data_IF_354169086374
#
_entry.id   IF_354169086374
#
_cell.length_a   1.000
_cell.length_b   1.000
_cell.length_c   1.000
_cell.angle_alpha   90.00
_cell.angle_beta   90.00
_cell.angle_gamma   90.00
#
_symmetry.space_group_name_H-M   'P 1'
#
loop_
_entity.id
_entity.type
_entity.pdbx_description
1 polymer ?
#
# COMPACT_ATOMS: atom_id res chain seq x y z
N UNK A 1 9.49 56.05 -31.35
CA UNK A 1 8.55 55.54 -30.37
C UNK A 1 7.76 54.67 -30.61
N UNK A 2 7.51 53.46 -29.98
CA UNK A 2 6.20 51.93 -29.95
C UNK A 2 7.15 51.46 -30.93
N UNK A 3 7.59 50.29 -30.18
CA UNK A 3 8.01 49.27 -30.48
C UNK A 3 7.04 47.75 -29.32
N UNK A 4 5.88 47.59 -30.08
CA UNK A 4 5.01 46.68 -28.91
C UNK A 4 5.42 45.56 -28.82
N UNK A 5 5.48 45.19 -27.54
CA UNK A 5 6.05 43.61 -27.62
C UNK A 5 4.84 42.95 -26.63
N UNK A 6 4.45 41.86 -27.65
CA UNK A 6 3.09 40.77 -27.66
C UNK A 6 4.09 40.00 -26.55
N UNK A 7 3.31 39.77 -25.43
CA UNK A 7 4.08 38.88 -24.74
C UNK A 7 3.49 37.52 -24.82
N UNK A 8 3.90 36.58 -25.41
CA UNK A 8 3.42 34.92 -25.31
C UNK A 8 3.17 34.43 -24.23
N UNK A 9 2.47 34.08 -22.90
CA UNK A 9 2.41 33.18 -22.39
C UNK A 9 2.14 31.99 -22.86
N UNK A 10 3.39 31.30 -22.40
CA UNK A 10 3.51 29.47 -23.10
C UNK A 10 3.23 28.70 -21.80
N UNK A 11 1.60 28.12 -21.82
CA UNK A 11 1.28 27.28 -21.01
C UNK A 11 1.68 25.85 -20.85
N UNK A 12 2.86 25.49 -20.39
CA UNK A 12 3.69 24.50 -20.29
C UNK A 12 2.47 23.15 -20.00
N UNK A 13 1.92 22.39 -20.64
CA UNK A 13 0.86 21.25 -20.87
C UNK A 13 2.16 20.56 -20.57
N UNK A 14 2.53 19.58 -19.31
CA UNK A 14 2.99 18.52 -19.00
C UNK A 14 1.85 17.52 -19.57
N UNK A 15 2.00 16.63 -20.86
CA UNK A 15 1.54 16.01 -21.27
C UNK A 15 2.35 14.73 -20.83
N UNK A 16 1.34 13.94 -19.36
CA UNK A 16 1.89 12.95 -19.23
C UNK A 16 2.08 11.53 -20.45
N UNK A 17 3.71 10.93 -20.00
CA UNK A 17 3.87 9.55 -21.57
C UNK A 17 2.82 8.99 -21.69
N UNK A 18 2.35 8.08 -22.63
CA UNK A 18 1.06 7.59 -23.29
C UNK A 18 1.02 6.69 -22.40
N UNK A 19 1.86 5.56 -21.39
CA UNK A 19 2.41 4.68 -20.76
C UNK A 19 1.45 4.76 -19.48
N UNK A 20 1.40 6.03 -18.84
CA UNK A 20 1.08 6.73 -17.46
C UNK A 20 -0.12 7.28 -17.79
N UNK A 21 -0.92 6.81 -17.16
CA UNK A 21 -2.68 7.40 -17.17
C UNK A 21 -3.24 7.71 -16.24
N UNK A 22 -3.44 9.24 -16.09
CA UNK A 22 -3.88 9.85 -14.95
C UNK A 22 -4.86 9.19 -14.43
N UNK A 23 -4.94 9.82 -12.73
CA UNK A 23 -5.90 8.72 -12.26
C UNK A 23 -7.10 9.60 -11.75
N UNK A 24 -7.28 10.62 -12.81
CA UNK A 24 -8.45 11.26 -13.07
C UNK A 24 -9.36 11.33 -14.09
N UNK A 25 -8.27 10.85 -15.21
CA UNK A 25 -9.17 10.39 -16.38
C UNK A 25 -8.91 8.83 -16.50
N UNK A 26 -8.63 8.12 -15.37
CA UNK A 26 -8.44 6.22 -15.90
C UNK A 26 -9.87 5.90 -16.06
N UNK A 27 -9.69 4.89 -17.36
CA UNK A 27 -11.01 4.43 -17.52
C UNK A 27 -10.98 2.69 -17.14
N UNK A 28 -11.33 2.14 -16.45
CA UNK A 28 -11.18 0.56 -15.85
C UNK A 28 -11.98 -0.36 -17.34
N UNK A 29 -12.60 0.24 -17.99
CA UNK A 29 -12.99 -0.30 -19.31
C UNK A 29 -12.09 -0.77 -20.56
N UNK A 30 -11.57 0.46 -20.50
CA UNK A 30 -11.09 0.40 -21.83
C UNK A 30 -9.35 0.35 -21.53
N UNK A 31 -8.98 0.88 -20.53
CA UNK A 31 -7.30 1.12 -20.14
C UNK A 31 -6.75 -0.06 -19.90
N UNK A 32 -7.66 -1.17 -18.94
CA UNK A 32 -7.25 -2.06 -18.56
C UNK A 32 -7.23 -3.48 -18.91
N UNK A 33 -6.82 -4.69 -18.99
CA UNK A 33 -6.69 -6.26 -19.02
C UNK A 33 -6.11 -7.31 -18.80
N UNK A 34 -6.48 -8.19 -18.52
CA UNK A 34 -5.64 -9.25 -17.68
C UNK A 34 -4.80 -10.02 -18.47
N UNK A 35 -4.29 -10.46 -17.67
CA UNK A 35 -3.26 -11.58 -17.94
C UNK A 35 -3.74 -12.51 -17.69
N UNK A 36 -3.24 -14.44 -18.22
CA UNK A 36 -3.82 -15.43 -17.49
C UNK A 36 -3.42 -15.60 -16.04
N UNK A 37 -4.11 -16.45 -15.21
CA UNK A 37 -3.37 -16.50 -13.65
C UNK A 37 -1.93 -17.28 -14.15
N UNK A 38 -1.24 -16.45 -13.37
CA UNK A 38 0.19 -16.88 -12.96
C UNK A 38 0.21 -17.58 -11.38
N UNK A 39 0.58 -19.48 -11.18
CA UNK A 39 1.74 -19.84 -10.10
C UNK A 39 2.70 -19.38 -9.47
N UNK A 40 3.04 -18.75 -8.58
CA UNK A 40 4.44 -18.58 -8.23
C UNK A 40 5.29 -20.01 -7.41
N UNK A 41 6.78 -19.93 -7.18
CA UNK A 41 7.68 -20.63 -6.77
C UNK A 41 6.20 -21.47 -5.28
N UNK A 42 6.34 -20.22 -4.40
CA UNK A 42 5.53 -20.30 -3.22
C UNK A 42 4.35 -20.66 -3.39
N UNK A 43 3.44 -21.46 -4.20
CA UNK A 43 1.88 -21.65 -4.70
C UNK A 43 0.96 -20.56 -4.72
N UNK A 44 1.58 -19.28 -4.92
CA UNK A 44 0.70 -17.76 -4.88
C UNK A 44 0.24 -17.77 -5.97
N UNK A 45 -1.22 -17.45 -6.46
CA UNK A 45 -1.82 -17.53 -7.69
C UNK A 45 -2.03 -15.81 -7.49
N UNK A 46 -1.53 -15.54 -8.61
CA UNK A 46 -1.62 -13.64 -8.89
C UNK A 46 -2.13 -13.48 -11.00
N UNK A 47 -2.60 -12.69 -10.81
CA UNK A 47 -3.67 -12.18 -12.35
C UNK A 47 -2.65 -11.20 -12.68
N UNK A 48 -1.80 -10.70 -13.36
CA UNK A 48 -1.53 -9.25 -14.29
C UNK A 48 -2.45 -8.01 -14.54
N UNK A 49 -2.53 -7.01 -13.79
CA UNK A 49 -3.31 -6.36 -14.73
C UNK A 49 -2.83 -5.54 -15.24
N UNK A 50 -2.33 -5.67 -16.90
CA UNK A 50 -1.99 -4.65 -18.29
C UNK A 50 -2.73 -3.54 -18.55
N UNK A 51 -1.72 -2.35 -18.70
CA UNK A 51 -2.54 -1.37 -19.53
C UNK A 51 -2.75 -2.40 -21.10
N UNK A 52 -3.99 -1.69 -21.46
CA UNK A 52 -4.77 -2.38 -22.51
C UNK A 52 -4.02 -2.04 -23.62
N UNK A 53 -3.37 -0.80 -24.16
CA UNK A 53 -2.79 -0.14 -24.97
C UNK A 53 -1.23 -0.58 -25.48
N UNK A 54 -0.35 -0.64 -24.14
CA UNK A 54 0.66 -1.26 -24.43
C UNK A 54 1.18 -2.67 -23.95
N UNK A 55 0.40 -3.29 -23.53
CA UNK A 55 0.29 -5.02 -23.06
C UNK A 55 1.47 -4.91 -21.72
N UNK A 56 1.82 -3.88 -20.95
CA UNK A 56 2.88 -3.46 -20.17
C UNK A 56 1.90 -3.23 -18.75
N UNK A 57 2.50 -3.39 -17.47
CA UNK A 57 1.69 -3.40 -15.89
C UNK A 57 1.23 -1.89 -16.65
N UNK A 58 0.23 -1.22 -15.97
CA UNK A 58 -0.65 -0.51 -15.64
C UNK A 58 0.28 0.48 -14.47
N UNK A 59 0.20 1.94 -14.89
CA UNK A 59 0.57 2.63 -14.12
C UNK A 59 -0.56 4.16 -13.83
N UNK A 60 -0.92 4.11 -12.54
CA UNK A 60 -1.33 5.24 -12.62
C UNK A 60 -1.14 6.42 -11.83
N UNK A 61 -1.09 7.78 -12.76
CA UNK A 61 -0.78 9.07 -11.13
C UNK A 61 -1.60 9.30 -10.83
N UNK A 62 -1.36 9.72 -9.56
CA UNK A 62 -2.27 10.24 -8.07
C UNK A 62 -2.33 11.82 -8.50
N UNK A 63 -3.52 12.38 -8.40
CA UNK A 63 -3.15 13.74 -7.99
C UNK A 63 -2.73 14.21 -6.92
N UNK A 64 -2.31 14.96 -6.39
CA UNK A 64 -1.85 15.67 -5.12
C UNK A 64 -2.58 15.36 -4.17
N UNK A 65 -2.02 14.24 -2.85
CA UNK A 65 -2.91 13.76 -1.83
C UNK A 65 -1.89 13.65 -0.34
N UNK A 66 -2.61 13.84 0.65
CA UNK A 66 -2.13 13.72 1.83
C UNK A 66 -1.46 12.30 1.78
N UNK A 67 -0.56 11.82 2.85
CA UNK A 67 -0.06 10.75 2.99
C UNK A 67 1.00 10.87 4.82
N UNK A 68 0.35 9.41 5.21
CA UNK A 68 0.36 9.06 6.71
C UNK A 68 1.87 8.79 6.66
N UNK A 69 2.60 8.83 5.82
CA UNK A 69 4.34 8.31 5.79
C UNK A 69 4.06 7.26 5.70
N UNK A 70 5.50 6.55 5.38
CA UNK A 70 5.67 5.01 5.37
C UNK A 70 6.09 4.38 6.75
N UNK A 71 4.97 3.04 6.50
CA UNK A 71 5.01 1.89 7.62
C UNK A 71 5.64 1.39 7.43
N UNK A 72 6.98 0.68 8.20
CA UNK A 72 7.45 -0.90 8.26
C UNK A 72 6.77 -1.84 8.92
N UNK A 73 6.59 -2.87 8.33
CA UNK A 73 6.08 -4.05 9.15
C UNK A 73 6.90 -4.90 9.14
N UNK A 74 7.11 -5.72 10.57
CA UNK A 74 8.05 -6.70 10.48
C UNK A 74 7.66 -8.14 10.79
N UNK A 75 7.48 -9.11 9.76
CA UNK A 75 6.59 -10.25 10.06
C UNK A 75 7.67 -11.22 11.20
N UNK A 76 7.09 -11.69 12.51
CA UNK A 76 7.64 -12.10 13.35
C UNK A 76 8.17 -13.57 13.40
N UNK A 77 7.63 -13.93 12.44
CA UNK A 77 8.30 -16.01 11.69
C UNK A 77 9.37 -15.63 10.78
N UNK A 78 9.42 -14.58 10.05
CA UNK A 78 10.38 -14.31 9.01
C UNK A 78 11.51 -13.68 9.38
N UNK A 79 11.33 -12.33 10.49
CA UNK A 79 12.24 -11.64 10.43
C UNK A 79 11.79 -10.82 9.04
N UNK A 80 11.32 -10.72 8.37
CA UNK A 80 11.32 -9.66 6.87
C UNK A 80 10.29 -8.66 7.10
N UNK A 81 11.23 -7.40 6.00
CA UNK A 81 10.98 -6.13 6.51
C UNK A 81 9.64 -6.05 5.68
N UNK A 82 8.84 -5.54 5.44
CA UNK A 82 7.40 -4.50 4.02
C UNK A 82 7.30 -3.24 4.96
N UNK A 83 7.30 -2.33 3.86
CA UNK A 83 6.93 -1.07 3.46
C UNK A 83 5.68 -0.63 3.10
N UNK A 84 5.58 -0.22 3.65
CA UNK A 84 3.95 0.82 2.88
C UNK A 84 3.91 1.93 3.38
N UNK A 85 2.76 2.78 2.62
CA UNK A 85 2.44 4.05 2.88
C UNK A 85 0.75 3.95 2.18
N UNK A 86 -0.04 5.17 3.40
CA UNK A 86 -1.36 5.57 2.91
C UNK A 86 -1.51 6.83 2.84
N UNK A 87 -2.05 6.84 1.17
CA UNK A 87 -2.88 7.92 0.29
C UNK A 87 -4.12 8.21 0.89
N UNK A 88 -4.43 9.35 1.80
CA UNK A 88 -5.63 9.60 2.88
C UNK A 88 -6.39 10.35 1.35
N UNK A 89 -7.55 9.61 1.41
CA UNK A 89 -8.70 10.65 0.29
C UNK A 89 -9.12 11.99 1.44
N UNK A 90 -9.35 12.93 1.15
CA UNK A 90 -9.70 13.90 2.30
C UNK A 90 -11.43 14.09 2.17
N UNK A 91 -12.03 14.79 3.19
CA UNK A 91 -13.22 15.22 3.06
C UNK A 91 -13.51 16.16 2.55
N UNK A 92 -14.67 16.39 2.35
CA UNK A 92 -15.44 17.58 1.30
C UNK A 92 -14.76 19.08 1.24
N UNK A 93 -14.10 19.82 2.49
CA UNK A 93 -13.41 20.87 2.68
C UNK A 93 -12.08 21.03 2.49
N UNK A 94 -11.80 19.60 1.59
CA UNK A 94 -10.13 19.36 0.98
C UNK A 94 -10.50 18.90 -0.45
N UNK A 95 -11.50 18.52 -0.57
CA UNK A 95 -11.52 17.52 -1.61
C UNK A 95 -11.40 18.84 -3.39
N UNK A 96 -10.72 17.73 -4.16
CA UNK A 96 -10.50 18.37 -5.60
C UNK A 96 -11.44 17.81 -6.39
N UNK A 97 -11.66 18.33 -7.77
CA UNK A 97 -12.45 17.43 -8.78
C UNK A 97 -11.84 16.06 -8.92
N UNK A 98 -10.25 16.14 -9.21
CA UNK A 98 -9.48 15.34 -9.35
C UNK A 98 -9.34 14.27 -8.15
N UNK A 99 -9.21 14.58 -7.25
CA UNK A 99 -9.42 13.67 -6.25
C UNK A 99 -11.00 12.78 -6.42
N UNK A 100 -11.58 13.86 -6.50
CA UNK A 100 -12.77 13.39 -6.35
C UNK A 100 -12.98 11.99 -8.08
N UNK A 101 -12.97 12.66 -8.92
CA UNK A 101 -12.58 11.46 -10.37
C UNK A 101 -12.14 10.50 -9.97
N UNK A 102 -10.96 10.37 -8.79
CA UNK A 102 -10.04 9.43 -8.81
C UNK A 102 -10.51 8.49 -8.18
N UNK A 103 -10.87 9.28 -7.15
CA UNK A 103 -11.96 8.00 -5.96
C UNK A 103 -12.72 6.85 -6.84
N UNK A 104 -13.96 7.88 -7.85
CA UNK A 104 -14.99 6.80 -8.41
C UNK A 104 -14.04 6.18 -9.24
N UNK A 105 -13.22 6.37 -10.05
CA UNK A 105 -12.51 5.47 -11.10
C UNK A 105 -11.63 4.54 -10.25
N UNK A 106 -11.36 4.11 -8.92
CA UNK A 106 -11.57 3.34 -8.13
C UNK A 106 -12.29 2.71 -7.99
N UNK A 107 -13.61 2.92 -7.33
CA UNK A 107 -14.55 2.50 -7.30
C UNK A 107 -15.27 1.64 -8.34
N UNK A 108 -14.91 2.64 -9.55
CA UNK A 108 -15.64 1.54 -10.91
C UNK A 108 -14.59 0.32 -11.14
N UNK A 109 -13.11 0.98 -11.12
CA UNK A 109 -11.94 -0.25 -11.59
C UNK A 109 -12.63 -1.73 -10.05
N UNK A 110 -12.77 -1.32 -8.74
CA UNK A 110 -13.34 -2.38 -8.15
C UNK A 110 -14.06 -3.06 -8.47
N UNK A 111 -15.75 -2.20 -8.71
CA UNK A 111 -16.55 -3.37 -9.29
C UNK A 111 -16.30 -3.46 -10.49
N UNK A 112 -15.54 -3.46 -11.80
CA UNK A 112 -15.25 -4.12 -12.63
C UNK A 112 -14.57 -5.40 -12.66
N UNK A 113 -13.83 -5.44 -11.29
CA UNK A 113 -12.61 -6.28 -10.65
C UNK A 113 -13.69 -7.44 -10.38
N UNK A 114 -14.74 -7.08 -9.46
CA UNK A 114 -16.02 -7.95 -8.99
C UNK A 114 -16.55 -8.69 -9.95
N UNK A 115 -17.20 -7.89 -11.04
CA UNK A 115 -18.32 -8.54 -12.52
C UNK A 115 -17.23 -9.18 -13.11
N UNK A 116 -15.83 -9.41 -13.50
CA UNK A 116 -14.76 -9.88 -14.51
C UNK A 116 -14.87 -11.41 -13.18
N UNK A 117 -14.16 -10.98 -12.29
CA UNK A 117 -13.97 -12.26 -11.52
C UNK A 117 -15.50 -13.21 -11.48
N UNK A 118 -16.69 -12.74 -11.41
CA UNK A 118 -17.70 -13.51 -11.50
C UNK A 118 -17.80 -14.75 -13.01
N UNK A 119 -17.39 -13.85 -13.89
CA UNK A 119 -17.27 -13.70 -15.32
C UNK A 119 -16.37 -15.31 -15.73
N UNK A 120 -14.77 -15.03 -15.07
CA UNK A 120 -13.63 -15.35 -15.10
C UNK A 120 -13.70 -16.68 -14.02
N UNK A 121 -14.84 -17.13 -13.14
CA UNK A 121 -14.58 -17.64 -12.03
C UNK A 121 -14.17 -19.06 -12.12
N UNK A 122 -14.06 -19.89 -12.94
CA UNK A 122 -13.31 -20.91 -13.31
C UNK A 122 -12.06 -21.22 -13.54
N UNK A 123 -11.33 -19.96 -14.50
CA UNK A 123 -10.14 -19.91 -14.18
C UNK A 123 -9.49 -18.81 -13.55
N UNK A 124 -9.95 -18.38 -12.36
CA UNK A 124 -8.63 -17.45 -11.59
C UNK A 124 -9.07 -18.10 -10.10
N UNK A 125 -10.81 -18.86 -9.99
CA UNK A 125 -10.89 -19.83 -9.18
C UNK A 125 -10.74 -21.29 -8.45
N UNK A 126 -11.16 -21.47 -10.11
CA UNK A 126 -11.26 -22.73 -9.85
C UNK A 126 -12.58 -23.68 -9.76
N UNK A 127 -13.30 -22.49 -10.05
CA UNK A 127 -15.01 -23.14 -9.10
C UNK A 127 -15.75 -22.05 -10.15
N UNK A 128 -16.98 -22.59 -10.82
CA UNK A 128 -17.90 -22.46 -11.66
C UNK A 128 -19.41 -22.27 -10.92
N UNK A 129 -19.40 -22.08 -9.37
CA UNK A 129 -20.62 -22.19 -8.64
C UNK A 129 -20.43 -20.90 -7.84
N UNK A 130 -19.65 -20.12 -7.93
CA UNK A 130 -19.47 -18.71 -7.40
C UNK A 130 -20.80 -17.52 -7.79
N UNK A 131 -21.31 -16.82 -6.47
CA UNK A 131 -22.37 -16.33 -6.10
C UNK A 131 -21.55 -14.97 -6.56
N UNK A 132 -21.99 -13.54 -7.01
CA UNK A 132 -21.73 -12.27 -6.08
C UNK A 132 -21.74 -11.82 -5.14
N UNK A 133 -22.53 -12.75 -4.12
CA UNK A 133 -22.11 -12.76 -2.57
C UNK A 133 -21.16 -13.00 -2.45
N UNK A 134 -20.40 -14.14 -2.70
CA UNK A 134 -19.26 -14.84 -2.42
C UNK A 134 -18.04 -14.50 -2.78
N UNK A 135 -17.80 -13.68 -4.22
CA UNK A 135 -17.08 -12.71 -4.48
C UNK A 135 -16.83 -11.27 -3.76
N UNK A 136 -18.05 -10.67 -3.55
CA UNK A 136 -17.49 -9.53 -2.13
C UNK A 136 -17.69 -10.05 -1.30
N UNK A 137 -17.62 -11.28 -0.48
CA UNK A 137 -17.17 -12.06 0.72
C UNK A 137 -15.64 -12.21 0.86
N UNK A 138 -15.01 -12.68 -0.32
CA UNK A 138 -13.60 -13.06 -0.82
C UNK A 138 -12.84 -11.59 -0.85
N UNK A 139 -13.60 -10.73 -1.25
CA UNK A 139 -12.81 -9.38 -1.97
C UNK A 139 -11.79 -8.37 -0.43
N UNK A 140 -11.37 -8.16 -1.06
CA UNK A 140 -10.50 -7.55 -0.07
C UNK A 140 -10.45 -5.79 -0.58
N UNK A 141 -11.08 -5.41 0.03
CA UNK A 141 -11.47 -3.71 -0.75
C UNK A 141 -10.12 -2.56 -1.04
N UNK A 142 -10.38 -2.36 -1.76
CA UNK A 142 -8.99 -1.50 -2.49
C UNK A 142 -8.77 0.02 -1.46
N UNK A 143 -9.98 0.65 -0.94
CA UNK A 143 -10.27 1.45 -0.42
C UNK A 143 -10.46 1.36 1.26
N UNK A 144 -9.47 1.67 2.08
CA UNK A 144 -9.45 1.41 3.37
C UNK A 144 -10.19 2.05 4.09
N UNK A 145 -11.63 1.85 4.96
CA UNK A 145 -12.28 2.64 6.04
C UNK A 145 -11.58 2.36 7.07
N UNK A 146 -11.02 3.45 7.84
CA UNK A 146 -10.91 3.22 9.95
C UNK A 146 -11.84 2.11 10.29
N UNK A 147 -11.51 1.29 10.99
CA UNK A 147 -12.39 0.51 11.95
C UNK A 147 -13.29 1.63 12.88
N UNK A 148 -14.86 1.29 13.16
CA UNK A 148 -15.66 1.75 13.83
C UNK A 148 -15.38 1.13 15.03
N UNK A 149 -16.36 1.69 15.74
CA UNK A 149 -16.30 1.33 17.68
C UNK A 149 -16.96 -0.51 17.36
N UNK A 150 -17.55 -0.55 16.71
CA UNK A 150 -18.54 -2.28 16.71
C UNK A 150 -17.67 -2.90 15.93
N UNK A 151 -15.90 -2.41 15.18
CA UNK A 151 -15.20 -3.07 14.74
C UNK A 151 -15.45 -3.21 12.68
N UNK A 152 -16.37 -2.56 12.44
CA UNK A 152 -17.13 -2.68 10.87
C UNK A 152 -16.21 -1.14 10.59
N UNK A 153 -16.32 -1.33 9.03
CA UNK A 153 -15.79 -0.30 8.42
C UNK A 153 -16.71 1.13 8.72
N UNK A 154 -15.90 2.43 9.40
CA UNK A 154 -15.96 3.59 9.82
C UNK A 154 -16.45 4.50 8.70
N UNK A 155 -17.43 4.22 8.02
CA UNK A 155 -17.78 5.28 6.64
C UNK A 155 -18.04 6.61 7.00
N UNK A 156 -17.77 7.34 8.09
CA UNK A 156 -18.18 8.58 8.56
C UNK A 156 -16.55 9.33 8.20
N UNK A 157 -15.45 8.29 8.51
CA UNK A 157 -14.10 8.73 8.31
C UNK A 157 -13.88 8.69 6.71
N UNK A 158 -13.12 9.16 6.10
CA UNK A 158 -12.44 9.22 5.00
C UNK A 158 -11.78 8.11 4.64
N UNK A 159 -11.65 7.63 3.38
CA UNK A 159 -10.81 6.18 3.23
C UNK A 159 -9.20 6.50 2.98
N UNK A 160 -8.78 5.17 3.06
CA UNK A 160 -6.79 5.41 2.47
C UNK A 160 -7.03 4.40 1.36
N UNK A 161 -5.99 4.45 0.63
CA UNK A 161 -5.56 3.77 -0.56
C UNK A 161 -3.88 3.48 0.00
N UNK A 162 -3.97 2.02 0.27
CA UNK A 162 -2.65 1.50 0.86
C UNK A 162 -1.32 2.12 -0.58
N UNK A 163 -0.64 1.50 -0.34
CA UNK A 163 0.43 1.73 -1.93
C UNK A 163 1.86 0.98 -1.03
N UNK A 164 2.75 -0.33 -1.92
CA UNK A 164 3.61 -0.84 -1.08
C UNK A 164 4.76 -0.13 -1.61
N UNK A 165 5.66 -0.26 -0.84
CA UNK A 165 7.24 0.26 -1.32
C UNK A 165 7.99 -0.93 -1.87
N UNK A 166 8.38 -1.33 -3.13
CA UNK A 166 9.16 -2.40 -3.42
C UNK A 166 10.64 -2.59 -3.12
N UNK A 167 10.83 -3.13 -2.67
CA UNK A 167 11.90 -3.71 -2.50
C UNK A 167 12.60 -5.20 -3.13
N UNK A 168 13.69 -4.88 -4.18
CA UNK A 168 13.93 -5.80 -4.74
C UNK A 168 15.55 -6.38 -4.70
N UNK A 169 16.07 -7.33 -4.32
CA UNK A 169 17.25 -8.13 -4.00
C UNK A 169 17.94 -6.83 -2.85
N UNK A 170 16.91 -6.40 -1.95
CA UNK A 170 17.96 -5.41 -0.54
C UNK A 170 17.53 -4.10 -1.32
N UNK A 171 17.59 -3.73 -2.39
CA UNK A 171 17.59 -2.30 -3.31
C UNK A 171 15.99 -2.13 -3.18
N UNK A 172 15.69 -0.88 -2.65
CA UNK A 172 14.01 0.03 -2.90
C UNK A 172 14.15 0.38 -4.49
N UNK A 173 13.33 -0.11 -4.89
CA UNK A 173 12.74 0.05 -6.64
C UNK A 173 11.67 1.16 -6.33
N UNK A 174 12.16 2.07 -6.08
CA UNK A 174 11.49 3.40 -6.45
C UNK A 174 12.45 4.74 -6.48
N UNK A 175 11.66 5.72 -7.14
CA UNK A 175 12.40 6.90 -7.73
C UNK A 175 11.47 8.01 -6.94
N UNK A 176 12.63 9.22 -5.98
CA UNK A 176 11.80 10.27 -5.34
C UNK A 176 12.29 11.46 -6.15
N UNK A 177 11.87 11.93 -6.26
CA UNK A 177 11.85 13.54 -6.63
C UNK A 177 11.66 14.76 -5.84
N UNK A 178 11.58 16.06 -6.24
CA UNK A 178 11.74 17.07 -5.56
C UNK A 178 10.54 17.89 -5.60
N UNK A 179 9.58 18.96 -5.79
CA UNK A 179 8.40 19.56 -5.95
C UNK A 179 9.43 19.95 -7.72
N UNK A 180 10.50 20.22 -8.02
CA UNK A 180 11.23 20.84 -8.92
C UNK A 180 11.68 19.98 -9.71
N UNK A 181 11.45 18.54 -9.75
CA UNK A 181 11.42 17.23 -10.57
C UNK A 181 13.23 16.83 -10.72
N UNK A 182 13.70 17.19 -9.53
CA UNK A 182 14.81 16.87 -9.49
C UNK A 182 14.80 15.53 -8.36
N UNK A 183 15.78 14.28 -9.27
CA UNK A 183 15.97 12.99 -8.38
C UNK A 183 16.41 13.16 -6.67
N UNK A 184 15.71 12.80 -5.66
CA UNK A 184 16.19 12.94 -4.84
C UNK A 184 16.47 11.83 -3.69
N UNK A 185 15.67 10.67 -4.38
CA UNK A 185 15.96 8.98 -4.42
C UNK A 185 16.15 8.18 -5.31
N UNK A 186 17.13 7.35 -5.76
CA UNK A 186 18.13 7.17 -4.78
C UNK A 186 19.32 8.43 -4.24
N UNK A 187 19.70 8.87 -3.57
CA UNK A 187 20.83 9.24 -3.58
C UNK A 187 21.93 9.06 -4.27
N UNK A 188 23.25 9.52 -4.61
CA UNK A 188 24.48 9.19 -5.08
C UNK A 188 25.37 9.16 -3.85
N UNK A 189 24.97 10.31 -2.92
CA UNK A 189 25.88 11.13 -2.45
C UNK A 189 25.54 10.57 -0.66
N UNK A 190 24.65 10.05 0.05
CA UNK A 190 24.13 9.62 0.44
C UNK A 190 23.50 8.52 0.60
N UNK A 191 23.75 7.34 0.41
CA UNK A 191 23.26 5.93 0.73
C UNK A 191 22.34 5.47 1.75
N UNK A 192 22.71 6.19 2.99
CA UNK A 192 21.60 6.23 4.01
C UNK A 192 20.37 7.08 4.31
N UNK A 193 20.09 7.63 3.40
CA UNK A 193 18.52 8.29 3.07
C UNK A 193 17.88 7.24 2.31
N UNK A 194 17.05 6.77 2.69
CA UNK A 194 15.87 6.08 2.50
C UNK A 194 14.22 6.58 1.99
N UNK A 195 13.74 5.94 1.70
CA UNK A 195 12.08 6.13 1.09
C UNK A 195 11.55 6.64 2.59
N UNK A 196 11.75 6.08 3.71
CA UNK A 196 11.40 6.22 4.59
C UNK A 196 11.64 7.95 5.43
N UNK A 197 12.45 8.25 5.19
CA UNK A 197 12.89 9.45 5.82
C UNK A 197 12.93 10.56 4.63
N UNK A 198 12.33 10.51 3.32
CA UNK A 198 11.78 11.28 2.70
C UNK A 198 10.38 11.47 2.74
N UNK A 199 9.36 10.67 2.78
CA UNK A 199 7.59 10.19 2.59
C UNK A 199 7.40 10.82 4.01
N UNK A 200 7.34 12.03 4.31
CA UNK A 200 6.97 12.84 6.13
C UNK A 200 5.86 12.16 6.15
N UNK A 201 5.54 11.39 6.89
CA UNK A 201 3.86 11.69 7.74
C UNK A 201 3.38 13.27 7.95
N UNK A 202 2.25 13.00 6.85
CA UNK A 202 1.07 14.39 7.04
C UNK A 202 1.01 15.25 5.65
N UNK A 203 2.50 14.97 4.82
CA UNK A 203 2.86 15.54 3.83
C UNK A 203 2.18 15.45 2.54
N UNK A 204 2.35 16.09 1.63
CA UNK A 204 1.26 16.15 0.01
C UNK A 204 2.28 15.27 -0.70
N UNK A 205 1.94 14.27 -1.10
CA UNK A 205 2.80 13.81 -2.63
C UNK A 205 1.66 13.58 -3.84
N UNK A 206 2.24 13.83 -4.64
CA UNK A 206 1.59 13.17 -6.03
C UNK A 206 2.89 11.97 -6.86
N UNK A 207 2.10 11.04 -7.17
CA UNK A 207 2.92 9.76 -6.88
C UNK A 207 2.28 8.80 -8.52
N UNK A 208 2.99 7.78 -8.66
CA UNK A 208 2.67 6.86 -9.70
C UNK A 208 2.61 5.60 -9.26
N UNK A 209 1.65 4.88 -9.42
CA UNK A 209 1.55 3.62 -8.45
C UNK A 209 1.49 2.40 -9.80
N UNK A 210 2.03 1.84 -9.79
CA UNK A 210 2.28 0.57 -10.75
C UNK A 210 1.19 -0.83 -9.68
N UNK A 211 0.32 -0.80 -10.87
CA UNK A 211 -0.60 -2.38 -10.21
C UNK A 211 -0.07 -3.21 -10.44
N UNK A 212 0.47 -4.02 -9.01
CA UNK A 212 0.94 -4.90 -8.88
C UNK A 212 0.08 -6.57 -9.61
N UNK A 213 -1.35 -6.52 -9.60
CA UNK A 213 -2.28 -7.57 -10.43
C UNK A 213 -3.21 -7.76 -8.80
N UNK A 214 -4.04 -8.65 -9.16
CA UNK A 214 -4.99 -9.61 -8.10
C UNK A 214 -4.16 -10.40 -7.85
N UNK A 215 -4.11 -10.49 -6.35
CA UNK A 215 -3.65 -11.54 -5.55
C UNK A 215 -4.52 -12.88 -5.04
N UNK A 216 -4.32 -13.93 -4.44
CA UNK A 216 -4.98 -14.81 -3.88
C UNK A 216 -4.27 -15.23 -3.11
N UNK A 217 -4.67 -15.15 -1.87
CA UNK A 217 -4.28 -15.64 -0.44
C UNK A 217 -5.04 -15.82 0.41
N UNK A 218 -5.06 -17.12 1.20
CA UNK A 218 -6.01 -17.40 2.47
C UNK A 218 -7.24 -17.09 2.09
N UNK A 219 -7.58 -17.63 0.70
CA UNK A 219 -9.16 -17.66 0.75
C UNK A 219 -9.98 -16.28 -0.20
N UNK A 220 -9.12 -15.37 0.30
CA UNK A 220 -9.28 -13.73 -0.44
C UNK A 220 -8.78 -13.53 -1.82
N UNK A 221 -8.79 -12.38 -2.24
CA UNK A 221 -7.85 -11.67 -3.64
C UNK A 221 -8.71 -10.55 -3.36
N UNK A 222 -7.72 -9.27 -4.13
CA UNK A 222 -7.49 -8.16 -3.89
C UNK A 222 -6.81 -7.56 -5.03
N UNK A 223 -6.57 -6.34 -4.96
CA UNK A 223 -5.48 -5.73 -5.47
C UNK A 223 -3.93 -5.06 -5.06
N UNK A 224 -3.04 -5.10 -5.66
CA UNK A 224 -1.86 -4.26 -5.19
C UNK A 224 -1.76 -3.39 -5.78
N UNK A 225 -1.45 -2.30 -4.83
CA UNK A 225 -0.47 -1.19 -5.07
C UNK A 225 0.79 -0.90 -5.24
N UNK A 226 1.87 -0.25 -6.19
CA UNK A 226 3.08 -0.38 -5.26
C UNK A 226 3.61 0.95 -6.20
N UNK A 227 4.32 1.74 -4.95
CA UNK A 227 5.12 3.01 -5.18
C UNK A 227 6.02 2.80 -6.92
N UNK A 228 5.96 3.32 -8.06
CA UNK A 228 7.03 3.48 -8.56
C UNK A 228 8.23 5.22 -8.73
N UNK A 229 7.62 5.87 -8.87
CA UNK A 229 7.79 7.58 -8.75
C UNK A 229 7.15 8.13 -7.54
N UNK A 230 7.62 8.81 -7.11
CA UNK A 230 6.95 10.15 -6.72
C UNK A 230 7.49 11.52 -6.38
N UNK A 231 6.28 12.49 -6.42
CA UNK A 231 7.17 13.70 -6.41
C UNK A 231 7.03 13.92 -4.50
N UNK A 232 7.92 14.26 -3.68
CA UNK A 232 7.52 14.39 -2.09
C UNK A 232 8.21 15.80 -2.07
N UNK A 233 7.85 16.10 -0.96
CA UNK A 233 8.75 17.80 -0.17
C UNK A 233 8.81 17.07 1.08
N UNK A 234 10.07 16.67 0.93
CA UNK A 234 10.96 16.27 2.41
C UNK A 234 10.90 16.95 3.40
N UNK A 235 10.83 16.59 5.07
CA UNK A 235 10.38 17.65 6.31
C UNK A 235 11.78 18.17 6.23
N UNK A 236 11.50 19.83 6.12
CA UNK A 236 12.44 20.48 6.71
C UNK A 236 12.35 20.53 8.55
N UNK A 237 13.26 19.82 9.09
CA UNK A 237 13.16 19.52 10.39
C UNK A 237 14.23 21.01 10.72
N UNK A 238 13.38 21.53 11.57
CA UNK A 238 14.23 22.74 12.49
C UNK A 238 14.90 22.42 13.10
N UNK A 239 15.46 21.08 13.79
CA UNK A 239 15.86 20.72 14.67
C UNK A 239 17.30 20.31 13.88
N UNK A 240 18.35 20.94 14.49
CA UNK A 240 19.71 21.24 14.22
C UNK A 240 20.35 22.47 13.35
N UNK A 241 19.32 23.50 13.54
CA UNK A 241 20.09 24.75 13.06
C UNK A 241 18.95 25.35 13.85
N UNK A 242 19.66 26.40 14.53
CA UNK A 242 19.50 27.72 15.47
C UNK A 242 18.19 28.45 14.89
N UNK A 243 17.87 28.57 14.87
CA UNK A 243 16.45 29.72 14.56
C UNK A 243 16.37 30.66 15.12
N UNK A 244 16.26 30.92 16.49
CA UNK A 244 17.07 31.83 17.77
C UNK A 244 17.40 33.38 16.77
N UNK A 245 17.09 34.11 16.76
CA UNK A 245 17.94 34.86 16.44
C UNK A 245 17.92 36.06 17.40
N UNK A 246 19.30 35.74 18.21
CA UNK A 246 19.41 36.98 19.35
C UNK A 246 19.64 38.32 18.36
N UNK A 247 19.59 39.59 19.28
CA UNK A 247 19.65 40.73 19.47
C UNK A 247 21.06 41.25 19.46
N UNK A 248 21.99 41.74 19.63
CA UNK A 248 23.67 42.23 19.52
C UNK A 248 23.54 42.46 21.04
N UNK A 249 22.55 42.72 21.75
CA UNK A 249 22.36 43.02 23.21
C UNK A 249 22.31 41.81 23.82
N UNK A 250 21.65 40.63 23.59
CA UNK A 250 21.26 39.62 23.97
C UNK A 250 22.46 38.57 23.57
N UNK A 251 22.84 38.56 23.00
CA UNK A 251 24.11 38.10 22.12
C UNK A 251 25.38 38.33 23.47
N UNK A 252 25.79 39.57 23.75
CA UNK A 252 26.48 40.20 24.85
C UNK A 252 26.36 39.55 26.17
N UNK A 253 24.79 39.27 26.72
CA UNK A 253 24.05 38.90 27.72
C UNK A 253 24.09 37.40 28.21
N UNK A 254 24.37 36.93 27.10
CA UNK A 254 24.69 35.23 26.94
C UNK A 254 26.04 34.61 27.47
N UNK A 255 26.64 35.40 26.55
CA UNK A 255 28.24 35.46 26.50
C UNK A 255 28.90 35.82 28.30
N UNK A 256 28.40 36.78 28.67
CA UNK A 256 28.76 37.21 29.77
C UNK A 256 28.02 36.51 31.39
N UNK A 257 26.84 35.17 30.60
CA UNK A 257 26.48 34.81 31.92
C UNK A 257 27.05 33.58 32.44
N UNK A 258 27.74 33.99 33.72
CA UNK A 258 28.28 33.10 34.52
C UNK A 258 27.21 32.08 34.97
N UNK A 259 27.22 30.80 34.71
CA UNK A 259 26.64 29.90 35.34
C UNK A 259 27.62 29.01 36.40
N UNK A 260 27.26 29.83 37.92
CA UNK A 260 27.51 28.77 38.78
C UNK A 260 27.24 27.34 38.42
N UNK A 261 28.40 26.56 38.45
CA UNK A 261 28.24 24.83 38.63
C UNK A 261 28.67 24.46 40.42
N UNK A 262 27.42 25.22 40.68
CA UNK A 262 26.87 24.25 41.96
C UNK A 262 27.48 22.77 42.09
N UNK A 263 28.65 22.61 42.51
CA UNK A 263 28.49 21.29 43.25
C UNK A 263 28.15 20.60 44.34
N UNK A 264 27.58 20.07 43.96
CA UNK A 264 26.31 19.25 45.21
C UNK A 264 27.41 18.82 46.35
N UNK A 265 27.61 19.17 46.82
CA UNK A 265 28.56 18.65 48.22
C UNK A 265 29.01 19.36 49.66
N UNK A 266 28.15 20.09 49.48
CA UNK A 266 27.82 20.98 51.13
C UNK A 266 26.90 21.74 51.15
N UNK A 267 25.53 21.07 51.09
CA UNK A 267 24.08 22.27 52.13
C UNK A 267 23.97 21.05 53.62
N UNK A 268 24.00 21.70 54.65
CA UNK A 268 23.62 21.28 55.88
C UNK A 268 22.33 20.62 55.93
N UNK A 269 21.66 19.70 55.99
CA UNK A 269 20.48 18.99 55.91
C UNK A 269 19.69 19.86 57.28
N UNK A 270 19.00 21.02 57.05
CA UNK A 270 17.97 21.15 57.72
C UNK A 270 16.23 20.50 57.46
N UNK A 271 16.19 20.22 58.44
CA UNK A 271 14.77 19.21 58.48
C UNK A 271 13.37 19.78 58.35
N UNK A 272 13.03 19.87 56.95
CA UNK A 272 11.08 19.97 57.20
C UNK A 272 10.96 18.56 56.44
N UNK A 273 10.09 17.24 57.51
CA UNK A 273 9.60 16.28 56.67
C UNK A 273 8.14 16.89 56.76
N UNK A 274 7.74 16.22 55.02
CA UNK A 274 6.73 16.06 54.75
C UNK A 274 6.31 14.87 54.29
N UNK A 275 5.44 14.18 55.28
CA UNK A 275 5.23 12.42 54.69
C UNK A 275 5.12 12.00 53.49
N UNK A 276 5.80 10.83 53.58
CA UNK A 276 5.52 9.92 52.24
C UNK A 276 4.40 9.27 52.32
N UNK A 277 3.88 8.72 50.86
CA UNK A 277 2.30 7.91 51.13
C UNK A 277 1.90 8.06 49.89
N UNK A 278 2.42 7.28 48.55
CA UNK A 278 1.89 5.93 48.16
C UNK A 278 2.59 5.81 46.65
N UNK A 279 3.37 4.26 46.86
CA UNK A 279 3.86 3.36 46.18
C UNK A 279 3.43 2.58 45.56
N UNK A 280 3.68 1.96 44.50
CA UNK A 280 3.83 0.96 43.30
C UNK A 280 2.80 1.28 41.81
N UNK A 281 2.71 0.65 41.44
CA UNK A 281 3.42 -0.71 40.53
C UNK A 281 3.22 -0.58 38.84
N UNK A 282 4.27 -0.54 38.39
CA UNK A 282 3.99 -0.59 36.99
C UNK A 282 3.68 -1.85 36.64
N UNK A 283 2.20 -1.96 36.26
CA UNK A 283 1.92 -3.58 35.47
C UNK A 283 2.33 -3.45 33.64
N UNK A 284 3.72 -4.25 33.74
CA UNK A 284 3.79 -4.86 32.69
C UNK A 284 2.26 -6.03 32.14
N UNK A 285 1.66 -6.14 31.29
CA UNK A 285 1.13 -7.01 30.88
C UNK A 285 1.61 -7.80 29.85
N UNK A 286 2.62 -8.91 30.49
CA UNK A 286 2.80 -9.82 29.58
C UNK A 286 1.81 -11.02 29.07
N UNK A 287 1.69 -11.11 27.73
CA UNK A 287 0.95 -11.57 26.87
C UNK A 287 1.05 -13.58 27.29
N UNK A 288 0.81 -13.94 28.20
CA UNK A 288 0.86 -15.51 28.44
C UNK A 288 -0.23 -16.41 27.14
N UNK A 289 0.16 -16.79 26.38
CA UNK A 289 -0.96 -17.66 25.70
C UNK A 289 -1.47 -18.50 26.12
N UNK A 290 -3.06 -19.04 26.71
CA UNK A 290 -3.28 -19.37 26.81
C UNK A 290 -3.60 -20.65 25.92
N UNK A 291 -2.97 -22.09 26.50
CA UNK A 291 -2.79 -23.55 25.80
C UNK A 291 -4.77 -23.79 25.05
N UNK A 292 -4.26 -23.70 23.79
CA UNK A 292 -5.64 -24.53 22.77
C UNK A 292 -6.07 -25.81 23.39
N UNK A 293 -7.10 -26.17 24.04
CA UNK A 293 -7.57 -27.56 24.00
C UNK A 293 -7.55 -28.66 22.64
N UNK A 294 -6.49 -29.67 23.23
CA UNK A 294 -6.44 -30.25 22.44
C UNK A 294 -7.05 -31.12 21.60
N UNK A 295 -6.85 -31.43 20.45
CA UNK A 295 -7.80 -31.93 19.22
C UNK A 295 -8.33 -32.79 19.76
N UNK A 296 -9.89 -32.83 19.91
CA UNK A 296 -10.80 -33.72 19.70
C UNK A 296 -10.65 -34.49 18.46
N UNK A 297 -10.29 -36.28 18.57
CA UNK A 297 -10.11 -37.38 17.72
C UNK A 297 -11.23 -37.34 16.74
N UNK A 298 -10.40 -37.35 15.37
CA UNK A 298 -11.27 -37.64 14.63
C UNK A 298 -12.05 -38.49 14.46
N UNK A 299 -13.72 -38.66 13.94
CA UNK A 299 -14.36 -39.67 13.78
C UNK A 299 -14.14 -40.44 12.30
N UNK A 300 -13.69 -41.86 13.01
CA UNK A 300 -12.93 -42.77 11.49
C UNK A 300 -14.52 -42.47 10.72
N UNK A 301 -14.03 -42.60 9.11
CA UNK A 301 -14.49 -43.06 8.30
C UNK A 301 -16.02 -43.91 8.13
N UNK A 302 -17.18 -43.76 8.17
CA UNK A 302 -17.83 -44.50 7.76
C UNK A 302 -18.49 -45.31 6.42
N UNK A 303 -18.12 -46.72 6.94
CA UNK A 303 -18.38 -47.65 5.84
C UNK A 303 -19.21 -46.99 4.75
N UNK A 304 -18.47 -46.75 3.34
CA UNK A 304 -19.58 -46.62 2.11
C UNK A 304 -20.10 -48.22 1.63
N UNK A 305 -21.58 -48.27 2.42
CA UNK A 305 -22.48 -49.44 1.50
C UNK A 305 -22.01 -49.44 0.01
N UNK A 306 -21.43 -50.80 -0.11
CA UNK A 306 -21.94 -51.37 -1.82
C UNK A 306 -23.21 -51.97 -1.67
N UNK A 307 -24.29 -50.81 -2.60
CA UNK A 307 -25.18 -51.41 -3.42
C UNK A 307 -24.98 -51.20 -4.81
N UNK A 308 -24.38 -52.87 -5.08
CA UNK A 308 -24.82 -53.20 -6.20
C UNK A 308 -26.07 -53.15 -7.05
N UNK A 309 -26.47 -52.70 -8.17
CA UNK A 309 -27.59 -53.25 -8.98
C UNK A 309 -26.61 -53.19 -10.49
N UNK A 310 -26.66 -54.10 -11.20
CA UNK A 310 -26.38 -54.24 -12.56
C UNK A 310 -27.36 -53.64 -13.58
N UNK A 311 -27.03 -53.64 -15.08
CA UNK A 311 -26.25 -54.38 -16.09
C UNK A 311 -26.11 -53.26 -17.31
N UNK A 312 -25.49 -53.99 -18.36
CA UNK A 312 -25.23 -54.21 -19.63
C UNK A 312 -25.47 -53.01 -20.15
N UNK A 313 -24.84 -52.62 -21.07
CA UNK A 313 -24.45 -52.83 -22.56
C UNK A 313 -23.29 -52.11 -23.60
N UNK A 314 -22.75 -53.30 -23.89
CA UNK A 314 -21.53 -52.94 -24.74
C UNK A 314 -22.09 -52.13 -25.79
N UNK A 315 -21.03 -51.17 -26.27
CA UNK A 315 -20.37 -51.04 -27.77
C UNK A 315 -19.35 -50.91 -28.05
N UNK A 316 -18.50 -50.97 -28.84
CA UNK A 316 -17.06 -50.92 -29.83
C UNK A 316 -17.25 -49.96 -30.30
N UNK A 317 -16.32 -49.13 -30.56
CA UNK A 317 -15.59 -48.18 -31.38
C UNK A 317 -14.41 -47.74 -31.87
N UNK A 318 -13.54 -48.61 -32.22
CA UNK A 318 -12.34 -48.14 -32.98
C UNK A 318 -12.45 -47.76 -33.98
N UNK A 319 -11.56 -46.28 -34.16
CA UNK A 319 -11.52 -46.02 -35.40
C UNK A 319 -9.85 -45.09 -35.71
N UNK A 320 -8.89 -45.88 -36.22
CA UNK A 320 -7.86 -45.68 -36.45
C UNK A 320 -7.60 -45.54 -37.84
N UNK A 321 -6.73 -44.69 -38.09
CA UNK A 321 -6.18 -44.52 -39.65
C UNK A 321 -5.89 -42.96 -40.20
N UNK A 322 -5.12 -42.34 -40.36
CA UNK A 322 -4.20 -42.08 -41.33
C UNK A 322 -3.02 -41.43 -40.86
N UNK A 323 -2.22 -41.47 -40.51
CA UNK A 323 -0.70 -40.72 -40.87
C UNK A 323 -0.03 -40.31 -42.26
N UNK A 324 -0.41 -39.41 -42.33
CA UNK A 324 0.04 -38.92 -44.20
C UNK A 324 1.70 -39.08 -43.64
N UNK A 325 2.73 -39.46 -44.53
CA UNK A 325 3.83 -39.01 -44.92
C UNK A 325 3.82 -38.17 -45.64
N UNK A 326 5.22 -37.08 -45.79
CA UNK A 326 5.45 -36.22 -46.90
C UNK A 326 6.81 -36.26 -47.12
N UNK A 327 6.92 -37.12 -48.13
CA UNK A 327 8.44 -37.08 -48.53
C UNK A 327 8.94 -36.12 -50.00
N UNK A 328 9.60 -34.73 -49.62
CA UNK A 328 10.67 -34.41 -50.33
C UNK A 328 11.16 -33.04 -49.62
#
# INVERSE_FOLDING_TARGET
>A
MSASTSSASTKSSSSTPKEIISGETFNPAKDVKYSKPKVNASGGKSIGILNAVTNSATFIATPLMMTWGVTEFIDKKTGDKTYSMSLQFPGEEYNTPAIAKFRANLAKFEEKIKADALLNQKEWFGKSTMTAEHVSLFWTPMLKFSKGENGEPDHAKNPTLNVKLPIWEGTWNVELFDPQSRKIFPDPTNEHITPVDLIAKGSHVAIVLQCGGIWFAGGKFGVTWKLFQGVVKPKTTLRGKCHIQLSSDDKKLVATQEIDTVSDDDIPRSSTQADDSDEEEEEQEDVTPTPAPAPAPAPAPAAVIAAAAAQDSESTGAKKVVKKIIKK
#
